data_IF_969041618556
#
_entry.id   IF_969041618556
#
_cell.length_a   1.000
_cell.length_b   1.000
_cell.length_c   1.000
_cell.angle_alpha   90.00
_cell.angle_beta   90.00
_cell.angle_gamma   90.00
#
_symmetry.space_group_name_H-M   'P 1'
#
loop_
_entity.id
_entity.type
_entity.pdbx_description
1 polymer ?
#
# COMPACT_ATOMS: atom_id res chain seq x y z
N UNK A 1 -13.39 3.16 -25.54
CA UNK A 1 -12.63 4.02 -24.95
C UNK A 1 -11.52 3.22 -24.23
N UNK A 2 -10.45 3.34 -24.62
CA UNK A 2 -9.20 2.60 -24.41
C UNK A 2 -9.04 2.39 -22.56
N UNK A 3 -8.45 1.25 -22.05
CA UNK A 3 -8.55 0.65 -20.59
C UNK A 3 -6.81 1.34 -20.10
N UNK A 4 -6.47 2.38 -20.64
CA UNK A 4 -5.28 3.15 -20.23
C UNK A 4 -5.43 2.29 -18.53
N UNK A 5 -4.88 1.05 -18.42
CA UNK A 5 -4.14 0.93 -16.92
C UNK A 5 -3.24 1.84 -16.66
N UNK A 6 -3.66 2.69 -16.25
CA UNK A 6 -2.43 3.79 -15.24
C UNK A 6 -2.57 3.02 -14.11
N UNK A 7 -0.82 2.35 -13.77
CA UNK A 7 -0.56 1.94 -12.80
C UNK A 7 0.17 3.24 -12.26
N UNK A 8 -0.72 3.50 -11.25
CA UNK A 8 -0.03 5.25 -10.43
C UNK A 8 1.16 5.52 -9.93
N UNK A 9 1.75 3.94 -9.55
CA UNK A 9 3.14 3.17 -8.96
C UNK A 9 4.44 3.14 -9.86
N UNK A 10 3.84 2.98 -11.38
CA UNK A 10 4.98 2.13 -11.91
C UNK A 10 6.01 2.87 -12.41
N UNK A 11 5.90 3.97 -12.02
CA UNK A 11 7.40 5.08 -11.43
C UNK A 11 8.26 5.41 -9.90
N UNK A 12 8.09 4.68 -9.29
CA UNK A 12 8.41 3.86 -8.14
C UNK A 12 9.25 2.87 -8.29
N UNK A 13 10.72 3.67 -7.65
CA UNK A 13 11.58 2.09 -7.36
C UNK A 13 11.40 1.08 -6.52
N UNK A 14 11.47 -0.22 -6.11
CA UNK A 14 11.12 -1.31 -5.34
C UNK A 14 11.33 -0.48 -4.21
N UNK A 15 12.43 0.28 -3.66
CA UNK A 15 11.98 0.35 -2.37
C UNK A 15 11.21 1.77 -1.81
N UNK A 16 11.18 1.95 -3.08
CA UNK A 16 9.99 3.41 -2.71
C UNK A 16 8.20 2.71 -2.73
N UNK A 17 8.55 2.00 -3.19
CA UNK A 17 7.35 1.11 -3.45
C UNK A 17 6.86 0.64 -2.11
N UNK A 18 7.66 -0.54 -2.14
CA UNK A 18 8.01 -0.70 -0.25
C UNK A 18 7.62 0.21 1.03
N UNK A 19 8.35 1.28 0.79
CA UNK A 19 8.08 2.13 2.17
C UNK A 19 7.15 2.91 1.66
N UNK A 20 6.44 2.99 0.71
CA UNK A 20 4.66 3.72 0.09
C UNK A 20 3.86 3.14 0.79
N UNK A 21 4.13 1.62 0.73
CA UNK A 21 3.19 0.64 0.80
C UNK A 21 2.78 0.37 2.38
N UNK A 22 3.86 0.35 3.23
CA UNK A 22 4.25 0.36 4.12
C UNK A 22 3.52 1.33 5.21
N UNK A 23 3.83 2.56 4.55
CA UNK A 23 3.60 4.13 5.09
C UNK A 23 1.46 4.12 5.06
N UNK A 24 1.35 3.42 4.03
CA UNK A 24 -0.28 3.82 3.50
C UNK A 24 -1.03 2.66 4.08
N UNK A 25 -0.04 1.28 4.54
CA UNK A 25 -0.98 0.53 5.37
C UNK A 25 -1.33 1.15 6.68
N UNK A 26 0.06 1.56 7.20
CA UNK A 26 -0.22 2.37 8.66
C UNK A 26 -1.04 3.17 8.76
N UNK A 27 -1.16 4.24 8.07
CA UNK A 27 -2.20 5.62 7.87
C UNK A 27 -3.84 4.56 7.55
N UNK A 28 -3.93 3.69 6.90
CA UNK A 28 -5.04 2.79 6.60
C UNK A 28 -5.66 2.58 8.08
N UNK A 29 -4.88 1.72 8.89
CA UNK A 29 -5.15 1.31 10.33
C UNK A 29 -5.32 2.24 10.63
N UNK A 30 -5.10 3.50 11.03
CA UNK A 30 -5.13 4.38 11.64
C UNK A 30 -6.47 5.16 11.45
N UNK A 31 -6.47 5.30 10.39
CA UNK A 31 -8.15 5.72 9.95
C UNK A 31 -9.27 4.71 10.03
N UNK A 32 -9.23 3.27 10.24
CA UNK A 32 -9.91 2.17 10.67
C UNK A 32 -10.34 2.53 11.94
N UNK A 33 -9.29 3.18 12.61
CA UNK A 33 -9.86 3.25 14.02
C UNK A 33 -10.89 4.44 14.27
N UNK A 34 -10.84 5.58 13.29
CA UNK A 34 -11.97 7.10 13.59
C UNK A 34 -13.07 6.89 12.62
N UNK A 35 -13.48 5.57 12.04
CA UNK A 35 -14.86 5.31 11.72
C UNK A 35 -14.85 6.20 10.59
N UNK A 36 -14.26 6.94 10.13
CA UNK A 36 -14.46 7.52 8.56
C UNK A 36 -14.27 6.83 7.37
N UNK A 37 -15.49 6.20 6.87
CA UNK A 37 -15.90 5.11 5.69
C UNK A 37 -15.30 5.91 4.51
N UNK A 38 -15.70 6.57 4.13
CA UNK A 38 -15.17 7.59 2.82
C UNK A 38 -13.55 7.36 2.87
N UNK A 39 -12.89 7.81 3.81
CA UNK A 39 -11.42 8.15 3.60
C UNK A 39 -10.88 7.00 3.65
N UNK A 40 -11.75 5.85 4.56
CA UNK A 40 -11.20 4.83 4.72
C UNK A 40 -11.41 3.73 3.47
N UNK A 41 -12.75 3.60 2.69
CA UNK A 41 -12.82 3.28 1.02
C UNK A 41 -11.50 3.80 0.19
N UNK A 42 -11.25 4.79 0.01
CA UNK A 42 -10.30 5.81 -0.92
C UNK A 42 -8.76 5.48 -0.24
N UNK A 43 -8.89 4.94 0.72
CA UNK A 43 -7.30 4.83 1.28
C UNK A 43 -7.33 3.53 0.92
N UNK A 44 -7.96 2.53 1.57
CA UNK A 44 -7.95 1.39 0.83
C UNK A 44 -7.62 0.70 -0.48
N UNK A 45 -8.29 1.30 -1.69
CA UNK A 45 -8.13 1.61 -2.89
C UNK A 45 -6.68 1.70 -3.21
N UNK A 46 -5.95 2.90 -2.82
CA UNK A 46 -4.82 2.91 -2.92
C UNK A 46 -3.90 2.47 -2.97
N UNK A 47 -3.94 1.14 -1.40
CA UNK A 47 -3.11 0.46 -0.36
C UNK A 47 -3.40 -0.82 -1.74
N UNK A 48 -4.54 -1.16 -1.76
CA UNK A 48 -4.60 -2.31 -3.11
C UNK A 48 -3.75 -1.99 -4.08
N UNK A 49 -3.87 -0.56 -4.94
CA UNK A 49 -3.21 -0.31 -6.03
C UNK A 49 -1.45 -0.78 -5.77
N UNK A 50 -0.95 -0.30 -4.85
CA UNK A 50 0.07 -0.58 -4.39
C UNK A 50 0.78 -2.44 -3.93
N UNK A 51 -0.34 -2.82 -3.44
CA UNK A 51 0.03 -4.57 -3.57
C UNK A 51 0.11 -5.12 -4.91
N UNK A 52 -0.71 -4.36 -5.81
CA UNK A 52 -0.95 -5.19 -7.03
C UNK A 52 0.56 -4.73 -8.08
N UNK A 53 0.63 -3.59 -7.51
CA UNK A 53 2.01 -3.40 -7.90
C UNK A 53 3.32 -3.97 -7.61
N UNK A 54 3.44 -3.96 -6.47
CA UNK A 54 4.34 -5.55 -5.69
C UNK A 54 4.16 -6.49 -6.13
N UNK A 55 2.94 -6.78 -6.28
CA UNK A 55 2.94 -8.64 -6.49
C UNK A 55 3.23 -8.48 -8.36
N UNK A 56 3.43 -7.60 -8.82
CA UNK A 56 3.39 -7.74 -10.43
C UNK A 56 4.83 -7.54 -10.37
N UNK A 57 5.79 -6.85 -10.06
CA UNK A 57 7.13 -7.13 -9.89
C UNK A 57 7.52 -8.26 -9.18
N UNK A 58 7.23 -9.15 -8.72
CA UNK A 58 7.64 -10.57 -7.60
C UNK A 58 8.31 -10.26 -6.60
N UNK A 59 8.17 -8.55 -5.95
CA UNK A 59 8.38 -8.26 -4.62
C UNK A 59 7.98 -8.92 -3.63
N UNK A 60 8.69 -9.49 -2.64
CA UNK A 60 8.16 -10.28 -2.04
C UNK A 60 7.62 -9.02 -0.30
N UNK A 61 6.88 -8.58 0.11
CA UNK A 61 6.79 -7.89 1.52
C UNK A 61 7.15 -8.73 2.26
N UNK A 62 8.97 -8.74 2.46
CA UNK A 62 9.18 -9.69 3.57
C UNK A 62 8.19 -9.53 5.24
N UNK A 63 7.80 -10.64 5.55
CA UNK A 63 7.09 -10.32 6.34
C UNK A 63 7.42 -10.18 7.92
N UNK A 64 8.99 -10.23 8.20
CA UNK A 64 9.55 -10.27 8.78
C UNK A 64 10.09 -8.85 9.21
N UNK A 65 10.00 -8.14 8.54
CA UNK A 65 9.83 -6.36 8.13
C UNK A 65 8.76 -5.86 8.12
N UNK A 66 7.56 -6.48 7.76
CA UNK A 66 6.18 -6.11 7.94
C UNK A 66 5.95 -6.02 9.63
N UNK A 67 6.18 -7.20 10.26
CA UNK A 67 6.16 -7.57 11.68
C UNK A 67 6.99 -6.82 12.48
N UNK A 68 8.33 -6.18 12.08
CA UNK A 68 9.23 -6.05 12.77
C UNK A 68 8.69 -3.93 13.15
N UNK A 69 8.36 -3.43 11.80
CA UNK A 69 7.10 -2.15 11.79
C UNK A 69 6.12 -2.23 12.08
N UNK A 70 5.35 -3.27 12.61
CA UNK A 70 4.06 -3.32 13.43
C UNK A 70 3.90 -3.40 14.76
N UNK A 71 4.92 -4.13 15.02
CA UNK A 71 5.23 -4.95 16.46
C UNK A 71 6.67 -4.15 17.10
N UNK A 72 7.55 -3.18 16.43
CA UNK A 72 8.89 -2.62 17.67
C UNK A 72 7.94 -1.26 17.59
N UNK A 73 7.11 -0.97 18.05
CA UNK A 73 6.05 0.04 18.81
C UNK A 73 6.74 0.62 20.01
#
# INVERSE_FOLDING_TARGET
>A
MSDIKLYPYINLTDEQLMDCTIREMDRLKNISRYRNRLRYEKRKHMVNQLIIEIKRRNLEIDRSVLIRRIFNR
#
